data_IF_168156598922
#
_entry.id   IF_168156598922
#
_cell.length_a   1.000
_cell.length_b   1.000
_cell.length_c   1.000
_cell.angle_alpha   90.00
_cell.angle_beta   90.00
_cell.angle_gamma   90.00
#
_symmetry.space_group_name_H-M   'P 1'
#
loop_
_entity.id
_entity.type
_entity.pdbx_description
1 polymer ?
#
# COMPACT_ATOMS: atom_id res chain seq x y z
N UNK A 1 13.51 -14.73 5.95
CA UNK A 1 13.55 -13.65 5.97
C UNK A 1 12.54 -12.41 5.70
N UNK A 2 11.66 -11.85 6.53
CA UNK A 2 10.59 -11.09 6.26
C UNK A 2 10.90 -10.10 5.36
N UNK A 3 12.38 -9.74 5.37
CA UNK A 3 12.62 -8.27 5.12
C UNK A 3 12.99 -8.75 3.35
N UNK A 4 13.41 -10.14 2.89
CA UNK A 4 13.35 -10.70 1.14
C UNK A 4 11.67 -9.76 0.86
N UNK A 5 10.93 -10.73 1.42
CA UNK A 5 9.48 -10.25 1.11
C UNK A 5 9.05 -8.90 0.58
N UNK A 6 9.73 -7.89 2.13
CA UNK A 6 9.24 -6.77 1.73
C UNK A 6 10.29 -6.14 0.59
N UNK A 7 11.21 -6.53 0.16
CA UNK A 7 12.22 -5.88 -1.29
C UNK A 7 11.77 -6.16 -2.38
N UNK A 8 11.05 -7.10 -2.18
CA UNK A 8 10.69 -8.04 -3.82
C UNK A 8 9.36 -6.90 -3.60
N UNK A 9 8.41 -6.94 -2.59
CA UNK A 9 7.71 -5.91 -2.83
C UNK A 9 7.75 -4.29 -3.08
N UNK A 10 8.41 -3.76 -2.59
CA UNK A 10 8.87 -2.39 -2.66
C UNK A 10 9.02 -2.12 -4.09
N UNK A 11 10.00 -3.27 -4.72
CA UNK A 11 10.25 -3.04 -6.25
C UNK A 11 9.23 -3.57 -6.92
N UNK A 12 8.19 -4.52 -6.93
CA UNK A 12 6.67 -4.31 -7.73
C UNK A 12 6.00 -3.77 -7.32
N UNK A 13 6.00 -2.76 -6.33
CA UNK A 13 5.18 -1.87 -5.79
C UNK A 13 5.56 -0.04 -7.10
N UNK A 14 6.85 -0.04 -6.45
CA UNK A 14 7.90 1.23 -7.60
C UNK A 14 7.33 0.55 -8.65
N UNK A 15 7.34 -0.14 -9.47
CA UNK A 15 7.26 -0.60 -11.00
C UNK A 15 5.67 -0.31 -10.74
N UNK A 16 4.33 -0.42 -10.13
CA UNK A 16 3.16 -0.30 -10.88
C UNK A 16 2.92 0.95 -10.78
N UNK A 17 3.43 1.87 -9.14
CA UNK A 17 3.28 3.23 -9.30
C UNK A 17 3.83 4.26 -10.40
N UNK A 18 5.28 3.56 -10.85
CA UNK A 18 5.24 4.36 -12.49
C UNK A 18 4.20 4.07 -13.64
N UNK A 19 3.85 2.49 -13.81
CA UNK A 19 2.54 2.54 -14.45
C UNK A 19 1.51 3.03 -14.50
N UNK A 20 1.12 3.00 -12.62
CA UNK A 20 0.09 4.21 -12.53
C UNK A 20 0.08 5.63 -13.45
N UNK A 21 0.91 6.45 -12.72
CA UNK A 21 1.63 7.43 -13.53
C UNK A 21 1.40 7.49 -14.73
N UNK A 22 2.18 6.46 -15.83
CA UNK A 22 1.84 6.61 -17.24
C UNK A 22 0.36 6.10 -17.44
N UNK A 23 -0.49 5.31 -17.27
CA UNK A 23 -1.59 5.39 -17.93
C UNK A 23 -2.64 6.69 -17.66
N UNK A 24 -2.64 6.53 -16.28
CA UNK A 24 -3.52 8.16 -16.33
C UNK A 24 -3.30 9.66 -17.14
N UNK A 25 -1.79 9.12 -17.55
CA UNK A 25 -1.27 10.20 -18.12
C UNK A 25 -1.33 10.25 -19.81
N UNK A 26 -1.78 8.95 -20.50
CA UNK A 26 -2.49 8.67 -21.06
C UNK A 26 -3.90 8.83 -21.47
N UNK A 27 -4.77 9.41 -20.48
CA UNK A 27 -6.33 9.48 -19.79
C UNK A 27 -7.03 8.65 -19.64
N UNK A 28 -6.55 7.51 -19.11
CA UNK A 28 -7.08 6.60 -18.22
C UNK A 28 -7.13 6.81 -17.23
N UNK A 29 -9.23 7.27 -16.40
CA UNK A 29 -9.48 7.55 -15.02
C UNK A 29 -8.76 7.09 -14.14
N UNK A 30 -8.64 6.94 -12.91
CA UNK A 30 -7.73 6.40 -11.76
C UNK A 30 -9.31 5.26 -10.98
N UNK A 31 -10.63 5.57 -11.05
CA UNK A 31 -11.59 4.48 -10.83
C UNK A 31 -11.24 3.26 -11.95
N UNK A 32 -11.32 3.20 -13.61
CA UNK A 32 -11.18 2.77 -14.39
C UNK A 32 -9.99 1.75 -13.95
N UNK A 33 -8.62 2.55 -14.08
CA UNK A 33 -7.38 2.21 -13.76
C UNK A 33 -7.36 0.97 -12.40
N UNK A 34 -8.09 1.28 -11.45
CA UNK A 34 -8.42 0.61 -10.10
C UNK A 34 -8.85 -0.83 -10.60
N UNK A 35 -10.07 -0.47 -11.16
CA UNK A 35 -11.01 -1.42 -11.07
C UNK A 35 -10.38 -2.26 -12.30
N UNK A 36 -9.73 -2.63 -13.38
CA UNK A 36 -9.22 -3.47 -14.15
C UNK A 36 -7.73 -4.29 -12.99
N UNK A 37 -7.36 -3.44 -12.17
CA UNK A 37 -6.10 -4.17 -11.65
C UNK A 37 -6.58 -5.14 -10.32
N UNK A 38 -7.67 -4.23 -9.68
CA UNK A 38 -7.76 -5.10 -8.73
C UNK A 38 -8.89 -6.24 -9.59
N UNK A 39 -10.06 -6.28 -10.13
CA UNK A 39 -10.57 -7.06 -10.34
C UNK A 39 -9.34 -8.07 -11.43
N UNK A 40 -8.23 -7.89 -12.03
CA UNK A 40 -7.30 -8.56 -12.51
C UNK A 40 -6.63 -9.77 -11.41
N UNK A 41 -6.27 -8.73 -10.54
CA UNK A 41 -5.43 -9.19 -9.26
C UNK A 41 -6.11 -10.18 -8.50
N UNK A 42 -7.74 -9.99 -8.15
CA UNK A 42 -8.78 -10.95 -8.01
C UNK A 42 -8.78 -12.43 -8.52
N UNK A 43 -9.07 -12.39 -10.16
CA UNK A 43 -8.44 -13.48 -10.76
C UNK A 43 -7.47 -14.28 -10.84
N UNK A 44 -6.00 -13.60 -10.11
CA UNK A 44 -4.59 -14.18 -10.20
C UNK A 44 -4.72 -14.57 -8.95
N UNK A 45 -5.53 -14.08 -7.66
CA UNK A 45 -5.22 -14.58 -6.19
C UNK A 45 -6.35 -15.60 -6.20
N UNK A 46 -7.26 -15.84 -6.92
CA UNK A 46 -8.29 -16.75 -6.97
C UNK A 46 -7.37 -18.30 -7.64
N UNK A 47 -6.81 -17.87 -8.62
CA UNK A 47 -5.78 -19.10 -9.39
C UNK A 47 -5.02 -19.63 -8.78
N UNK A 48 -4.16 -18.91 -7.72
CA UNK A 48 -3.41 -19.01 -6.44
C UNK A 48 -3.60 -19.86 -5.35
N UNK A 49 -5.23 -19.82 -4.97
CA UNK A 49 -5.86 -19.99 -3.72
C UNK A 49 -5.99 -21.76 -4.32
N UNK A 50 -6.23 -21.58 -5.85
CA UNK A 50 -6.94 -22.67 -6.31
C UNK A 50 -5.52 -23.62 -6.44
N UNK A 51 -4.48 -23.57 -6.57
CA UNK A 51 -3.28 -23.83 -6.87
C UNK A 51 -3.00 -24.45 -5.75
N UNK A 52 -2.95 -23.45 -4.78
CA UNK A 52 -1.89 -23.91 -3.26
C UNK A 52 -2.92 -24.83 -2.57
N UNK A 53 -4.56 -25.16 -3.19
CA UNK A 53 -5.55 -24.88 -2.48
C UNK A 53 -5.73 -24.86 -0.58
N UNK A 54 -5.32 -23.45 -0.69
CA UNK A 54 -5.59 -22.80 0.40
C UNK A 54 -7.05 -22.75 0.71
N UNK A 55 -6.81 -23.27 2.32
CA UNK A 55 -8.45 -23.73 2.93
C UNK A 55 -9.37 -22.18 3.16
N UNK A 56 -10.11 -21.86 2.52
CA UNK A 56 -11.04 -20.84 3.24
C UNK A 56 -11.99 -20.56 4.44
N UNK A 57 -11.08 -20.71 5.69
CA UNK A 57 -11.49 -19.92 6.94
C UNK A 57 -12.33 -18.95 6.77
N UNK A 58 -13.49 -18.72 7.04
CA UNK A 58 -14.03 -17.52 7.15
C UNK A 58 -14.74 -17.39 8.60
N UNK A 59 -14.33 -17.02 9.39
CA UNK A 59 -15.34 -16.79 10.74
C UNK A 59 -16.62 -15.21 10.71
N UNK A 60 -17.48 -15.37 10.55
CA UNK A 60 -17.93 -14.03 10.49
C UNK A 60 -17.60 -12.70 11.17
N UNK A 61 -17.12 -12.90 12.44
CA UNK A 61 -16.14 -11.62 12.81
C UNK A 61 -14.99 -11.14 11.84
N UNK A 62 -14.53 -12.08 11.05
CA UNK A 62 -13.34 -11.95 10.27
C UNK A 62 -13.63 -11.30 9.16
N UNK A 63 -14.63 -12.06 8.67
CA UNK A 63 -15.30 -11.08 7.57
C UNK A 63 -15.68 -9.77 7.25
N UNK A 64 -16.30 -9.47 8.97
CA UNK A 64 -16.73 -8.31 9.20
C UNK A 64 -15.64 -7.25 9.46
N UNK A 65 -14.46 -7.68 9.28
CA UNK A 65 -12.95 -6.59 9.54
C UNK A 65 -12.62 -7.14 7.65
N UNK A 66 -12.78 -7.92 7.42
CA UNK A 66 -12.14 -8.06 6.04
C UNK A 66 -13.32 -6.98 4.96
N UNK A 67 -14.67 -6.72 5.21
CA UNK A 67 -15.15 -5.48 4.91
C UNK A 67 -15.06 -3.89 5.27
N UNK A 68 -14.34 -3.77 6.68
CA UNK A 68 -13.68 -2.61 6.42
C UNK A 68 -12.29 -2.45 5.82
N UNK A 69 -11.63 -3.24 5.95
CA UNK A 69 -10.19 -3.27 5.28
C UNK A 69 -10.35 -3.04 3.46
N UNK A 70 -11.72 -3.96 2.66
CA UNK A 70 -12.10 -3.01 1.72
C UNK A 70 -12.68 -2.26 1.38
N UNK A 71 -13.56 -1.34 2.48
CA UNK A 71 -13.13 0.24 2.62
C UNK A 71 -12.12 0.67 2.71
N UNK A 72 -11.22 0.46 3.51
CA UNK A 72 -10.31 1.64 3.44
C UNK A 72 -8.89 1.46 2.44
N UNK A 73 -9.05 0.27 1.92
CA UNK A 73 -8.11 -0.33 0.59
C UNK A 73 -8.89 0.53 -0.67
N UNK A 74 -10.06 0.31 -0.72
CA UNK A 74 -10.60 1.13 -1.73
C UNK A 74 -10.48 2.41 -1.88
N UNK A 75 -10.29 3.79 -0.73
CA UNK A 75 -10.40 5.08 -0.60
C UNK A 75 -8.92 5.18 -0.41
N UNK A 76 -7.85 4.34 -0.35
CA UNK A 76 -6.82 4.46 0.00
C UNK A 76 -5.85 4.26 -1.04
N UNK A 77 -6.20 3.27 -2.18
CA UNK A 77 -5.73 2.93 -3.67
C UNK A 77 -6.19 4.20 -4.06
N UNK A 78 -7.75 4.73 -4.13
CA UNK A 78 -8.25 5.94 -5.53
C UNK A 78 -7.23 6.77 -4.66
N UNK A 79 -7.33 7.40 -3.75
CA UNK A 79 -6.83 9.06 -3.58
C UNK A 79 -5.28 8.46 -3.99
N UNK A 80 -4.34 7.30 -3.62
CA UNK A 80 -2.97 7.46 -3.81
C UNK A 80 -2.96 7.19 -5.79
N UNK A 81 -3.84 6.70 -5.99
CA UNK A 81 -3.97 7.01 -7.81
C UNK A 81 -4.08 8.67 -8.15
N UNK A 82 -4.75 9.05 -7.60
CA UNK A 82 -5.17 10.60 -8.02
C UNK A 82 -3.73 11.46 -7.70
N UNK A 83 -3.47 10.79 -6.47
CA UNK A 83 -2.15 12.32 -5.96
C UNK A 83 -0.74 11.60 -7.27
N UNK A 84 -0.89 10.29 -7.25
CA UNK A 84 -0.01 9.81 -8.70
C UNK A 84 -0.03 11.08 -9.72
N UNK A 85 -1.17 10.70 -9.69
CA UNK A 85 -1.90 11.33 -11.46
C UNK A 85 -1.34 12.97 -11.41
N UNK A 86 -1.77 13.35 -10.22
CA UNK A 86 -1.52 14.42 -10.06
C UNK A 86 -0.36 15.19 -10.12
N UNK A 87 0.22 14.24 -9.51
CA UNK A 87 2.08 15.07 -9.10
C UNK A 87 2.64 15.67 -9.82
N UNK A 88 3.32 16.48 -9.58
CA UNK A 88 4.62 17.16 -10.92
C UNK A 88 5.86 15.81 -11.29
N UNK A 89 5.86 15.13 -10.27
CA UNK A 89 7.01 14.08 -10.09
C UNK A 89 5.88 12.52 -9.33
N UNK A 90 5.48 11.73 -9.82
CA UNK A 90 4.81 10.45 -9.25
C UNK A 90 5.79 10.04 -8.16
N UNK A 91 6.92 10.30 -8.18
CA UNK A 91 7.65 9.85 -6.86
C UNK A 91 7.51 10.33 -5.39
N UNK A 92 6.86 12.02 -5.80
CA UNK A 92 6.52 12.79 -4.32
C UNK A 92 5.52 12.46 -4.02
N UNK A 93 4.36 11.56 -4.78
CA UNK A 93 3.33 11.29 -3.88
C UNK A 93 3.22 10.27 -3.41
N UNK A 94 4.45 8.79 -4.22
CA UNK A 94 4.84 7.97 -3.49
C UNK A 94 5.40 8.26 -1.67
N UNK A 95 6.75 9.15 -1.65
CA UNK A 95 7.27 9.45 -0.57
C UNK A 95 6.14 9.81 0.16
N UNK A 96 5.37 10.95 -0.30
CA UNK A 96 4.10 10.87 1.20
C UNK A 96 3.60 9.70 1.57
N UNK A 97 2.71 9.32 0.56
CA UNK A 97 2.22 8.21 1.22
C UNK A 97 2.79 6.94 2.22
N UNK A 98 4.18 6.98 1.80
CA UNK A 98 5.32 5.90 2.55
C UNK A 98 5.21 6.74 3.85
N UNK A 99 5.04 7.72 4.64
CA UNK A 99 5.07 7.68 5.63
C UNK A 99 3.97 7.27 6.17
N UNK A 100 2.92 6.30 5.65
CA UNK A 100 2.13 5.59 6.77
C UNK A 100 3.06 4.26 7.38
N UNK A 101 4.15 4.09 7.32
CA UNK A 101 4.93 3.14 7.70
C UNK A 101 5.55 3.62 9.20
N UNK A 102 5.69 5.34 9.14
CA UNK A 102 5.40 5.74 10.25
C UNK A 102 4.30 5.59 11.74
N UNK A 103 3.46 5.94 10.66
CA UNK A 103 1.82 5.98 11.71
C UNK A 103 1.78 4.26 11.77
N UNK A 104 1.86 3.25 11.25
CA UNK A 104 1.83 1.40 11.08
C UNK A 104 2.88 1.39 12.57
N UNK A 105 3.69 1.86 12.69
CA UNK A 105 5.18 1.37 13.37
C UNK A 105 4.75 2.35 14.69
N UNK A 106 4.13 3.56 14.66
CA UNK A 106 3.45 4.12 16.00
C UNK A 106 2.15 3.24 16.22
N UNK A 107 1.53 2.98 15.67
CA UNK A 107 0.38 2.68 16.17
C UNK A 107 0.28 1.19 16.42
N UNK A 108 1.61 -0.19 15.96
CA UNK A 108 1.61 -1.30 16.52
C UNK A 108 2.05 -0.94 17.87
N UNK A 109 2.59 -0.16 18.40
CA UNK A 109 3.48 -0.31 19.67
C UNK A 109 2.11 -0.26 20.73
N UNK A 110 0.56 0.78 20.54
CA UNK A 110 -0.07 1.07 21.52
C UNK A 110 -1.30 0.13 21.05
N UNK A 111 -1.53 -1.00 19.91
CA UNK A 111 -2.74 -1.20 19.27
C UNK A 111 -2.16 -2.50 18.95
N UNK A 112 -0.89 -3.38 18.99
CA UNK A 112 -0.46 -4.40 18.31
C UNK A 112 0.90 -5.07 19.38
N UNK A 113 0.77 -4.15 20.66
CA UNK A 113 1.45 -4.51 22.12
C UNK A 113 3.30 -4.57 21.73
N UNK A 114 3.49 -3.98 20.52
CA UNK A 114 5.02 -4.17 19.87
C UNK A 114 6.05 -3.20 20.64
N UNK A 115 7.38 -3.61 20.68
CA UNK A 115 8.37 -3.25 21.88
C UNK A 115 8.64 -1.78 21.02
N UNK A 116 8.26 -0.65 21.74
CA UNK A 116 8.95 0.74 22.04
C UNK A 116 10.83 0.84 21.60
N UNK A 117 11.06 1.40 21.08
CA UNK A 117 12.22 1.51 20.80
C UNK A 117 13.11 2.82 20.20
N UNK A 118 13.50 3.62 21.29
CA UNK A 118 14.07 4.99 20.81
C UNK A 118 15.02 4.95 19.48
N UNK A 119 15.68 4.17 19.48
CA UNK A 119 16.46 4.24 17.88
C UNK A 119 15.20 3.57 16.37
N UNK A 120 14.12 2.89 17.10
CA UNK A 120 13.34 3.00 15.85
C UNK A 120 12.35 4.15 15.25
N UNK A 121 12.47 4.80 16.94
CA UNK A 121 11.95 6.07 16.59
C UNK A 121 12.31 7.29 15.89
N UNK A 122 13.43 7.32 16.33
CA UNK A 122 14.51 8.37 15.92
C UNK A 122 14.58 7.83 14.21
N UNK A 123 14.64 6.89 13.80
CA UNK A 123 14.48 6.22 12.17
C UNK A 123 13.23 6.76 11.67
N UNK A 124 11.99 6.31 12.56
CA UNK A 124 10.79 7.12 11.75
C UNK A 124 11.07 8.82 11.87
N UNK A 125 11.82 9.41 12.55
CA UNK A 125 11.80 10.58 12.40
C UNK A 125 12.37 11.27 11.10
N UNK A 126 14.01 10.37 10.89
CA UNK A 126 14.66 10.62 10.23
C UNK A 126 13.99 10.67 8.54
N UNK A 127 13.01 9.03 8.46
CA UNK A 127 12.29 9.05 7.05
C UNK A 127 11.23 10.19 6.79
N UNK A 128 10.58 10.87 8.01
CA UNK A 128 9.31 11.49 7.77
C UNK A 128 10.17 12.97 7.14
N UNK A 129 11.56 13.49 8.06
CA UNK A 129 11.87 14.35 7.44
C UNK A 129 12.68 14.63 5.68
N UNK A 130 13.35 13.41 6.07
CA UNK A 130 14.19 12.94 4.67
C UNK A 130 13.03 13.18 3.45
N UNK A 131 11.75 12.78 3.26
CA UNK A 131 10.51 12.99 2.58
C UNK A 131 9.86 14.19 2.98
N UNK A 132 9.55 14.77 3.66
CA UNK A 132 9.81 16.69 3.59
C UNK A 132 10.47 17.18 2.74
N UNK A 133 12.05 16.85 3.24
CA UNK A 133 12.78 17.62 1.94
C UNK A 133 12.40 16.87 0.54
N UNK A 134 12.50 16.04 0.34
CA UNK A 134 12.24 15.71 -0.90
C UNK A 134 11.05 16.37 -1.70
N UNK A 135 9.76 16.70 -1.19
CA UNK A 135 8.90 16.71 -1.33
C UNK A 135 8.68 18.79 -1.42
N UNK A 136 9.27 19.36 -0.35
CA UNK A 136 9.33 20.66 -0.65
C UNK A 136 9.94 21.26 -1.65
#
# INVERSE_FOLDING_TARGET
>A
MWQWYALIAMACFAAMQLLFAYVTKKGLAPPVTLLLVFGLGTVLYLLHVRATRTPLHLSLPLASWLVVVAALSYVGNLFSVRAIASAPNPGYAVAVVSVQAAVVTLAGIFLLGASFSWVKTAGVVLCCAGIALLVS
#
